data_IF_016055658859
#
_entry.id   IF_016055658859
#
_cell.length_a   1.000
_cell.length_b   1.000
_cell.length_c   1.000
_cell.angle_alpha   90.00
_cell.angle_beta   90.00
_cell.angle_gamma   90.00
#
_symmetry.space_group_name_H-M   'P 1'
#
loop_
_entity.id
_entity.type
_entity.pdbx_description
1 polymer ?
#
# COMPACT_ATOMS: atom_id res chain seq x y z
N UNK A 1 6.35 -19.72 -7.59
CA UNK A 1 5.77 -20.04 -6.42
C UNK A 1 5.55 -18.30 -5.66
N UNK A 2 3.99 -18.62 -5.15
CA UNK A 2 4.23 -17.67 -4.33
C UNK A 2 3.87 -17.93 -2.69
N UNK A 3 4.65 -16.90 -1.80
CA UNK A 3 4.67 -17.04 -0.62
C UNK A 3 3.32 -16.26 0.19
N UNK A 4 1.97 -17.17 0.94
CA UNK A 4 1.29 -16.61 1.68
C UNK A 4 1.33 -16.34 2.94
N UNK A 5 1.32 -15.14 3.33
CA UNK A 5 1.05 -15.02 4.76
C UNK A 5 -0.23 -15.13 5.43
N UNK A 6 -0.69 -16.04 6.05
CA UNK A 6 -2.38 -16.42 6.07
C UNK A 6 -2.58 -15.90 7.50
N UNK A 7 -1.93 -15.82 8.64
CA UNK A 7 -2.04 -15.12 10.00
C UNK A 7 -1.69 -13.63 10.56
N UNK A 8 -2.45 -13.07 11.02
CA UNK A 8 -1.77 -11.64 11.42
C UNK A 8 -0.50 -12.12 12.51
N UNK A 9 0.75 -11.46 11.94
CA UNK A 9 2.26 -11.74 12.43
C UNK A 9 2.67 -12.51 11.82
N UNK A 10 2.68 -12.99 10.81
CA UNK A 10 3.10 -13.99 10.29
C UNK A 10 4.34 -13.05 9.30
N UNK A 11 4.92 -13.24 8.86
CA UNK A 11 6.16 -12.56 8.11
C UNK A 11 7.25 -13.35 6.88
N UNK A 12 7.50 -12.69 6.10
CA UNK A 12 8.76 -13.47 4.92
C UNK A 12 9.15 -12.22 4.95
N UNK A 13 10.91 -13.13 4.32
CA UNK A 13 12.26 -11.98 4.70
C UNK A 13 12.49 -12.13 2.93
N UNK A 14 12.69 -11.63 2.55
CA UNK A 14 12.85 -11.47 1.15
C UNK A 14 14.80 -10.70 1.35
N UNK A 15 15.56 -11.68 0.85
CA UNK A 15 17.01 -11.42 1.31
C UNK A 15 17.64 -10.81 -0.47
N UNK A 16 17.64 -9.11 -0.79
CA UNK A 16 18.38 -9.02 -2.40
C UNK A 16 19.63 -9.07 -2.35
N UNK A 17 19.90 -9.65 -3.27
CA UNK A 17 21.64 -10.29 -3.56
C UNK A 17 22.65 -9.10 -3.27
N UNK A 18 23.72 -9.41 -2.72
CA UNK A 18 24.86 -8.26 -2.66
C UNK A 18 25.14 -8.17 -3.78
N UNK A 19 25.16 -6.24 -4.05
CA UNK A 19 25.95 -6.11 -5.21
C UNK A 19 25.43 -6.40 -6.78
N UNK A 20 24.40 -7.11 -6.91
CA UNK A 20 23.50 -7.04 -8.37
C UNK A 20 22.29 -5.48 -7.54
N UNK A 21 22.73 -5.00 -8.90
CA UNK A 21 21.57 -4.08 -8.98
C UNK A 21 19.91 -4.75 -9.18
N UNK A 22 19.28 -4.48 -8.44
CA UNK A 22 17.84 -4.87 -8.40
C UNK A 22 17.82 -4.86 -10.03
N UNK A 23 17.08 -5.35 -11.21
CA UNK A 23 16.65 -4.84 -12.10
C UNK A 23 15.61 -4.67 -12.06
N UNK A 24 14.68 -3.75 -12.35
CA UNK A 24 13.43 -3.57 -11.96
C UNK A 24 12.56 -2.94 -11.00
N UNK A 25 11.31 -2.95 -10.97
CA UNK A 25 10.71 -2.63 -9.92
C UNK A 25 10.14 -2.82 -8.79
N UNK A 26 10.35 -2.62 -7.44
CA UNK A 26 9.06 -3.41 -6.35
C UNK A 26 8.39 -2.84 -6.35
N UNK A 27 7.35 -3.62 -6.40
CA UNK A 27 5.75 -3.39 -6.65
C UNK A 27 5.19 -3.55 -5.82
N UNK A 28 4.10 -2.91 -5.28
CA UNK A 28 3.17 -3.28 -3.56
C UNK A 28 1.63 -2.89 -4.69
N UNK A 29 1.10 -3.84 -4.87
CA UNK A 29 -0.19 -3.93 -5.57
C UNK A 29 -1.41 -4.11 -4.45
N UNK A 30 -2.32 -3.30 -4.48
CA UNK A 30 -3.82 -3.59 -4.14
C UNK A 30 -4.47 -4.41 -4.65
N UNK A 31 -5.13 -5.28 -4.72
CA UNK A 31 -6.12 -6.18 -5.81
C UNK A 31 -7.45 -5.87 -5.18
N UNK A 32 -8.42 -6.26 -5.59
CA UNK A 32 -9.83 -6.52 -4.81
C UNK A 32 -11.25 -6.27 -5.98
N UNK A 33 -11.82 -7.38 -5.38
CA UNK A 33 -13.27 -7.80 -6.25
C UNK A 33 -13.67 -6.00 -5.86
N UNK A 34 -13.88 -5.67 -7.80
CA UNK A 34 -15.34 -4.61 -7.76
C UNK A 34 -17.11 -4.87 -7.87
N UNK A 35 -17.05 -6.02 -7.54
CA UNK A 35 -18.41 -6.62 -7.22
C UNK A 35 -18.41 -7.12 -9.06
N UNK A 36 -19.94 -7.98 -9.68
CA UNK A 36 -20.03 -8.13 -10.44
C UNK A 36 -20.57 -6.44 -11.19
N UNK A 37 -21.33 -7.09 -12.63
CA UNK A 37 -21.57 -5.70 -13.41
C UNK A 37 -23.10 -5.20 -12.18
N UNK A 38 -23.66 -5.96 -11.84
CA UNK A 38 -25.35 -5.89 -11.32
C UNK A 38 -25.00 -4.28 -9.80
N UNK A 39 -24.05 -4.91 -9.21
CA UNK A 39 -23.73 -4.34 -8.07
C UNK A 39 -22.84 -3.27 -8.34
N UNK A 40 -22.13 -3.01 -9.30
CA UNK A 40 -21.71 -1.42 -9.93
C UNK A 40 -22.87 -0.80 -10.12
N UNK A 41 -24.14 -1.20 -10.91
CA UNK A 41 -25.18 -0.66 -11.47
C UNK A 41 -25.84 0.22 -10.07
N UNK A 42 -26.25 -0.43 -9.25
CA UNK A 42 -26.67 -0.14 -7.71
C UNK A 42 -26.21 0.19 -6.73
N UNK A 43 -24.88 0.73 -7.57
CA UNK A 43 -24.33 1.65 -6.29
C UNK A 43 -23.91 0.65 -4.92
N UNK A 44 -23.61 -0.46 -5.20
CA UNK A 44 -23.11 -1.36 -4.27
C UNK A 44 -21.35 -1.87 -4.27
N UNK A 45 -20.74 -1.08 -5.31
CA UNK A 45 -19.73 -1.09 -5.73
C UNK A 45 -18.64 -0.60 -4.23
N UNK A 46 -17.51 -1.52 -3.85
CA UNK A 46 -16.88 -1.03 -2.30
C UNK A 46 -15.31 -0.68 -3.48
N UNK A 47 -15.00 1.05 -3.24
CA UNK A 47 -13.79 1.21 -3.78
C UNK A 47 -13.02 1.76 -2.66
N UNK A 48 -11.73 0.98 -3.08
CA UNK A 48 -10.91 0.66 -1.65
C UNK A 48 -9.22 1.73 -2.36
N UNK A 49 -9.28 2.42 -1.72
CA UNK A 49 -7.35 3.23 -1.65
C UNK A 49 -6.27 2.73 -1.35
N UNK A 50 -5.34 2.60 -1.97
CA UNK A 50 -4.05 2.13 -1.09
C UNK A 50 -3.23 3.47 -0.76
N UNK A 51 -2.63 3.43 0.33
CA UNK A 51 -1.21 4.27 0.84
C UNK A 51 -0.81 4.14 1.68
N UNK A 52 0.34 4.48 2.05
CA UNK A 52 1.63 3.66 3.07
C UNK A 52 1.56 5.50 4.00
N UNK A 53 2.41 4.62 5.04
CA UNK A 53 3.00 5.87 5.93
C UNK A 53 4.43 5.12 5.59
N UNK A 54 5.33 5.94 5.53
CA UNK A 54 6.38 5.83 5.28
C UNK A 54 7.68 6.41 6.35
N UNK A 55 8.83 6.03 6.63
CA UNK A 55 9.74 6.44 7.22
C UNK A 55 10.92 6.05 6.92
N UNK A 56 12.09 6.90 6.47
CA UNK A 56 13.31 6.86 5.98
C UNK A 56 14.29 6.96 7.38
N UNK A 57 15.66 6.38 6.95
CA UNK A 57 16.71 6.29 8.20
C UNK A 57 17.18 7.54 8.31
N UNK A 58 16.93 8.92 8.16
CA UNK A 58 17.27 10.11 8.49
C UNK A 58 16.22 10.47 9.25
N UNK A 59 15.06 9.81 9.31
CA UNK A 59 13.84 10.11 10.18
C UNK A 59 12.82 10.95 10.15
N UNK A 60 12.78 10.95 8.75
CA UNK A 60 11.78 11.60 7.81
C UNK A 60 10.58 10.83 7.71
N UNK A 61 9.93 11.23 8.26
CA UNK A 61 8.71 10.53 7.97
C UNK A 61 7.03 10.91 7.13
N UNK A 62 6.90 10.50 6.42
CA UNK A 62 5.08 10.82 6.06
C UNK A 62 4.61 9.96 5.48
N UNK A 63 3.07 10.07 4.92
CA UNK A 63 2.08 9.37 4.18
C UNK A 63 2.04 9.80 2.78
N UNK A 64 1.88 8.69 1.86
CA UNK A 64 1.16 8.81 0.38
C UNK A 64 0.03 7.84 0.00
N UNK A 65 -1.19 8.76 -0.32
CA UNK A 65 -2.15 8.56 -0.54
C UNK A 65 -2.98 9.18 -1.86
N UNK A 66 -4.68 8.51 -2.19
CA UNK A 66 -5.18 9.45 -2.79
C UNK A 66 -5.76 10.36 -2.36
N UNK A 67 -5.98 10.58 -1.01
CA UNK A 67 -6.08 12.00 -0.43
C UNK A 67 -5.33 13.15 -0.42
N UNK A 68 -4.00 12.46 -0.93
CA UNK A 68 -2.95 13.26 -0.52
C UNK A 68 -3.01 14.48 -2.12
N UNK A 69 -3.57 13.57 -3.53
CA UNK A 69 -3.11 14.28 -4.28
C UNK A 69 -4.54 14.34 -5.39
N UNK A 70 -5.45 15.68 -5.70
CA UNK A 70 -6.59 15.45 -6.37
C UNK A 70 -6.20 15.20 -7.88
N UNK A 71 -7.32 14.06 -8.39
CA UNK A 71 -7.63 13.46 -9.46
C UNK A 71 -6.54 12.55 -9.93
N UNK A 72 -5.85 12.18 -8.72
CA UNK A 72 -5.59 10.67 -8.53
C UNK A 72 -4.79 10.20 -9.53
N UNK A 73 -4.28 10.94 -10.65
CA UNK A 73 -3.46 10.50 -11.58
C UNK A 73 -2.62 11.64 -12.71
N UNK A 74 -1.39 11.01 -13.03
CA UNK A 74 -0.40 11.86 -13.83
C UNK A 74 0.55 12.98 -13.44
N UNK A 75 0.72 12.31 -12.19
CA UNK A 75 2.02 12.95 -11.58
C UNK A 75 3.20 12.19 -12.23
N UNK A 76 4.19 13.40 -12.46
CA UNK A 76 5.39 12.65 -12.82
C UNK A 76 5.90 12.06 -12.10
N UNK A 77 6.76 10.73 -12.10
CA UNK A 77 7.30 9.82 -11.22
C UNK A 77 8.57 10.22 -11.16
N UNK A 78 9.35 11.32 -11.98
CA UNK A 78 10.78 11.78 -11.74
C UNK A 78 11.26 13.08 -11.06
N UNK A 79 9.55 13.45 -10.48
CA UNK A 79 9.71 14.61 -9.81
C UNK A 79 9.04 14.38 -7.70
N UNK A 80 9.75 15.27 -7.77
CA UNK A 80 8.84 14.74 -5.72
C UNK A 80 7.66 15.68 -6.06
N UNK A 81 6.47 15.10 -5.50
CA UNK A 81 5.25 15.30 -5.41
C UNK A 81 4.66 14.65 -4.01
N UNK A 82 3.11 15.23 -4.18
CA UNK A 82 2.30 14.51 -3.41
C UNK A 82 1.83 13.08 -3.39
N UNK A 83 2.48 12.98 -4.64
CA UNK A 83 2.62 11.20 -4.88
C UNK A 83 3.49 10.52 -4.72
N UNK A 84 4.49 11.06 -3.58
CA UNK A 84 6.27 10.81 -3.96
C UNK A 84 7.15 11.23 -4.96
N UNK A 85 8.28 10.45 -4.82
CA UNK A 85 8.79 9.82 -5.84
C UNK A 85 9.30 8.90 -6.33
N UNK A 86 9.70 8.64 -7.55
CA UNK A 86 10.31 7.31 -7.96
C UNK A 86 12.16 7.53 -7.82
N UNK A 87 12.48 8.53 -8.51
CA UNK A 87 14.20 8.49 -8.52
C UNK A 87 14.58 9.43 -7.55
N UNK A 88 13.98 10.23 -6.61
CA UNK A 88 14.64 10.90 -5.69
C UNK A 88 13.60 10.64 -4.13
N UNK A 89 14.07 10.97 -3.15
CA UNK A 89 13.42 10.41 -2.31
C UNK A 89 11.99 11.42 -1.96
N UNK A 90 10.88 9.90 -1.52
CA UNK A 90 11.45 8.91 -0.85
C UNK A 90 11.77 8.00 -1.18
N UNK A 91 11.80 7.69 -2.76
CA UNK A 91 12.10 6.58 -3.76
C UNK A 91 10.88 6.12 -3.77
N UNK A 92 9.95 5.90 -3.18
CA UNK A 92 8.08 5.80 -3.42
C UNK A 92 7.54 6.32 -4.26
N UNK A 93 6.40 5.98 -5.29
CA UNK A 93 5.76 6.48 -5.88
C UNK A 93 4.09 5.96 -6.26
N UNK A 94 3.55 6.42 -5.37
CA UNK A 94 1.76 5.95 -5.78
C UNK A 94 1.37 5.85 -7.59
N UNK A 95 1.02 5.06 -8.06
CA UNK A 95 0.75 5.36 -9.48
C UNK A 95 -0.91 6.39 -9.76
N UNK A 96 -1.41 6.26 -8.62
CA UNK A 96 -2.73 7.38 -9.15
C UNK A 96 -3.90 6.41 -8.31
N UNK A 97 -4.75 7.03 -8.01
CA UNK A 97 -6.15 6.22 -8.48
C UNK A 97 -6.94 5.17 -9.25
N UNK A 98 -6.88 4.29 -9.09
CA UNK A 98 -7.95 3.53 -10.26
C UNK A 98 -9.50 3.60 -10.34
N UNK A 99 -10.02 4.57 -11.00
CA UNK A 99 -11.34 4.76 -11.19
C UNK A 99 -12.14 3.09 -12.07
N UNK A 100 -11.25 2.28 -11.88
CA UNK A 100 -12.19 0.97 -12.65
C UNK A 100 -12.48 1.31 -13.56
N UNK A 101 -11.81 2.10 -14.88
CA UNK A 101 -12.04 1.70 -16.31
C UNK A 101 -10.60 0.95 -17.41
N UNK A 102 -10.38 0.08 -16.43
CA UNK A 102 -9.37 -1.09 -17.20
C UNK A 102 -8.85 -2.27 -16.62
N UNK A 103 -8.06 -2.88 -17.71
CA UNK A 103 -8.31 -5.10 -17.28
C UNK A 103 -6.83 -4.60 -16.21
N UNK A 104 -6.73 -3.87 -15.67
CA UNK A 104 -5.31 -3.97 -14.99
C UNK A 104 -6.27 -3.43 -13.82
N UNK A 105 -6.18 -4.86 -12.72
CA UNK A 105 -7.01 -4.23 -11.35
C UNK A 105 -5.96 -3.79 -10.54
N UNK A 106 -6.66 -2.61 -9.63
CA UNK A 106 -5.93 -2.22 -8.39
C UNK A 106 -5.28 -0.83 -8.07
N UNK A 107 -5.15 -0.66 -7.48
CA UNK A 107 -3.75 0.67 -7.28
C UNK A 107 -2.48 -0.25 -6.60
N UNK A 108 -1.58 1.06 -7.18
CA UNK A 108 -0.36 0.45 -7.29
C UNK A 108 0.86 1.61 -6.50
N UNK A 109 1.58 0.75 -5.24
CA UNK A 109 3.15 1.89 -5.07
C UNK A 109 4.31 1.15 -5.59
N UNK A 110 4.96 1.74 -6.28
CA UNK A 110 6.08 1.52 -6.85
C UNK A 110 7.24 1.86 -5.62
N UNK A 111 8.37 1.39 -5.31
CA UNK A 111 9.41 1.20 -4.60
C UNK A 111 10.58 1.36 -5.54
N UNK A 112 11.46 1.95 -5.80
CA UNK A 112 12.65 2.20 -6.61
C UNK A 112 13.83 1.48 -5.62
N UNK A 113 14.44 0.55 -6.04
CA UNK A 113 15.36 -0.31 -5.28
C UNK A 113 16.69 0.54 -5.29
N UNK A 114 17.16 1.31 -5.83
CA UNK A 114 17.87 2.46 -5.14
C UNK A 114 17.77 2.98 -3.77
N UNK A 115 16.25 3.31 -3.40
CA UNK A 115 16.14 3.96 -2.43
C UNK A 115 16.09 2.44 -1.04
N UNK A 116 16.12 1.64 -1.44
CA UNK A 116 15.87 0.44 -0.33
C UNK A 116 16.56 0.61 0.98
N UNK A 117 18.45 1.11 0.95
CA UNK A 117 18.60 1.66 1.95
C UNK A 117 18.52 3.03 2.76
N UNK A 118 17.99 3.35 2.14
CA UNK A 118 17.08 4.70 2.58
C UNK A 118 16.05 4.83 3.38
N UNK A 119 15.07 3.56 3.11
CA UNK A 119 13.77 3.77 3.95
C UNK A 119 13.86 2.55 4.67
N UNK A 120 13.29 2.92 6.00
CA UNK A 120 13.57 2.47 6.59
C UNK A 120 12.52 1.08 7.48
N UNK A 121 10.53 1.54 7.18
CA UNK A 121 10.01 0.95 7.13
C UNK A 121 8.61 1.67 6.47
N UNK A 122 7.94 0.77 5.55
CA UNK A 122 6.68 1.26 5.44
C UNK A 122 5.07 0.49 5.97
N UNK A 123 4.41 0.96 6.28
CA UNK A 123 2.76 -0.02 6.62
C UNK A 123 1.94 0.95 5.38
N UNK A 124 1.79 -0.45 4.85
CA UNK A 124 0.66 -0.43 3.60
C UNK A 124 -0.94 -0.74 4.16
N UNK A 125 -1.60 0.51 3.74
CA UNK A 125 -2.87 0.50 4.49
C UNK A 125 -3.91 0.85 2.93
N UNK A 126 -5.14 0.17 3.32
CA UNK A 126 -6.61 0.50 2.41
C UNK A 126 -7.33 1.19 3.74
N UNK A 127 -8.11 1.98 2.82
CA UNK A 127 -9.25 2.30 2.93
C UNK A 127 -10.35 2.20 2.43
N UNK A 128 -11.82 2.45 2.36
CA UNK A 128 -12.88 2.62 1.71
C UNK A 128 -13.38 3.79 1.78
N UNK A 129 -13.33 4.38 0.46
CA UNK A 129 -13.45 6.15 0.47
C UNK A 129 -14.96 6.11 -0.19
N UNK A 130 -15.72 5.22 -0.61
CA UNK A 130 -17.17 5.25 -0.94
C UNK A 130 -17.61 4.22 -0.25
N UNK A 131 -19.10 3.56 -0.28
CA UNK A 131 -19.60 2.54 0.40
C UNK A 131 -19.63 2.47 1.86
N UNK A 132 -20.08 1.14 2.21
CA UNK A 132 -19.91 0.59 3.09
C UNK A 132 -19.35 -0.15 3.43
N UNK A 133 -18.89 -0.40 4.86
CA UNK A 133 -17.34 -1.18 5.24
C UNK A 133 -17.45 -2.57 5.43
N UNK A 134 -17.92 -2.73 3.96
CA UNK A 134 -18.35 -4.24 3.34
C UNK A 134 -17.05 -5.38 3.41
N UNK A 135 -15.82 -5.45 4.23
CA UNK A 135 -14.25 -5.88 3.55
C UNK A 135 -14.52 -7.19 3.20
N UNK A 136 -15.37 -8.08 3.70
CA UNK A 136 -15.88 -9.40 3.05
C UNK A 136 -16.33 -9.58 1.94
N UNK A 137 -17.05 -8.79 1.21
CA UNK A 137 -17.10 -8.71 -0.20
C UNK A 137 -16.11 -7.94 -0.75
N UNK A 138 -14.97 -7.01 -0.87
CA UNK A 138 -14.08 -7.21 -1.64
C UNK A 138 -12.62 -7.90 -1.78
N UNK A 139 -12.45 -9.34 -0.71
CA UNK A 139 -11.40 -10.04 -1.48
C UNK A 139 -10.24 -9.41 -1.75
N UNK A 140 -9.67 -8.34 -0.41
CA UNK A 140 -8.60 -7.58 -0.92
C UNK A 140 -7.83 -8.48 -0.50
N UNK A 141 -6.52 -8.35 -1.33
CA UNK A 141 -5.08 -8.94 -1.09
C UNK A 141 -4.65 -7.70 -1.81
N UNK A 142 -3.29 -7.82 -1.00
CA UNK A 142 -2.05 -7.18 -1.45
C UNK A 142 -0.52 -7.92 -1.92
N UNK A 143 -0.55 -7.85 -2.69
CA UNK A 143 0.96 -8.53 -3.29
C UNK A 143 2.03 -7.85 -3.50
N UNK A 144 3.46 -8.38 -2.51
CA UNK A 144 4.89 -7.15 -2.99
C UNK A 144 5.25 -8.45 -3.91
N UNK A 145 6.12 -7.62 -5.09
CA UNK A 145 6.75 -8.17 -6.04
C UNK A 145 7.94 -7.51 -5.81
N UNK A 146 8.99 -8.17 -5.79
CA UNK A 146 10.42 -7.64 -5.87
C UNK A 146 11.45 -8.83 -6.65
N UNK A 147 11.67 -7.99 -8.05
CA UNK A 147 12.36 -8.41 -8.66
C UNK A 147 13.54 -9.27 -8.61
N UNK A 148 13.52 -10.73 -9.06
CA UNK A 148 14.10 -11.86 -8.59
C UNK A 148 13.92 -12.89 -7.68
N UNK A 149 12.68 -12.72 -7.06
CA UNK A 149 12.11 -12.81 -5.96
C UNK A 149 10.89 -13.64 -6.35
N UNK A 150 10.09 -14.69 -4.98
CA UNK A 150 8.69 -15.20 -5.21
C UNK A 150 7.87 -13.92 -4.84
N UNK A 151 6.92 -13.47 -5.26
CA UNK A 151 5.64 -13.06 -4.91
C UNK A 151 5.30 -13.22 -3.62
N UNK A 152 5.38 -12.12 -2.51
CA UNK A 152 4.47 -12.52 -1.24
C UNK A 152 2.70 -11.92 -1.34
N UNK A 153 2.19 -12.60 -0.77
CA UNK A 153 0.65 -12.26 -0.89
C UNK A 153 -0.15 -12.11 0.61
N UNK A 154 -0.41 -11.10 1.02
CA UNK A 154 -1.34 -10.48 2.11
C UNK A 154 -2.28 -10.93 1.78
N UNK A 155 -3.61 -11.74 2.11
CA UNK A 155 -4.86 -11.52 1.87
C UNK A 155 -5.43 -11.43 3.20
N UNK A 156 -6.38 -10.33 3.06
CA UNK A 156 -7.28 -9.72 3.93
C UNK A 156 -8.05 -10.92 4.77
N UNK A 157 -8.72 -11.78 3.53
CA UNK A 157 -9.18 -12.85 4.27
C UNK A 157 -11.14 -12.27 4.32
N UNK A 158 -11.90 -12.97 4.92
CA UNK A 158 -13.18 -12.32 5.14
C UNK A 158 -13.37 -11.78 6.24
N UNK A 159 -13.34 -10.54 6.58
CA UNK A 159 -13.55 -10.07 7.64
C UNK A 159 -14.64 -8.69 8.13
N UNK A 160 -15.43 -9.13 9.00
CA UNK A 160 -16.67 -8.72 9.68
C UNK A 160 -16.14 -7.43 10.82
N UNK A 161 -15.93 -6.27 9.89
CA UNK A 161 -15.47 -5.16 10.53
C UNK A 161 -16.47 -4.07 9.92
N UNK A 162 -16.75 -2.88 11.00
CA UNK A 162 -17.44 -2.04 10.46
C UNK A 162 -16.37 -0.39 10.12
N UNK A 163 -15.47 -0.36 10.86
CA UNK A 163 -13.95 0.08 10.39
C UNK A 163 -13.69 0.36 8.70
N UNK A 164 -13.92 1.70 8.61
CA UNK A 164 -13.15 1.59 6.47
C UNK A 164 -11.50 2.03 6.30
N UNK A 165 -10.76 1.96 8.05
CA UNK A 165 -9.39 2.00 7.54
C UNK A 165 -9.02 0.33 7.93
N UNK A 166 -7.63 0.01 6.96
CA UNK A 166 -6.97 -1.14 7.39
C UNK A 166 -5.58 -1.03 7.31
N UNK A 167 -4.98 -1.27 7.72
CA UNK A 167 -3.14 -1.74 7.68
C UNK A 167 -3.59 -2.97 7.91
N UNK A 168 -2.67 -3.53 6.46
CA UNK A 168 -3.23 -4.66 5.98
C UNK A 168 -1.23 -5.31 5.92
N UNK A 169 -0.27 -4.75 5.63
CA UNK A 169 1.43 -5.41 5.71
C UNK A 169 1.94 -4.15 5.82
N UNK A 170 3.24 -4.39 7.05
CA UNK A 170 4.36 -4.05 7.13
C UNK A 170 5.43 -4.47 6.51
N UNK A 171 5.80 -3.19 5.53
CA UNK A 171 7.70 -3.73 5.16
C UNK A 171 8.39 -3.08 5.83
N UNK A 172 9.60 -4.09 6.19
CA UNK A 172 11.10 -3.52 6.70
C UNK A 172 12.20 -3.53 5.86
N UNK A 173 12.49 -2.68 6.20
CA UNK A 173 13.58 -2.36 5.38
C UNK A 173 15.33 -3.20 5.66
N UNK A 174 15.61 -3.69 5.79
CA UNK A 174 16.82 -3.64 6.39
C UNK A 174 18.08 -3.45 6.08
N UNK A 175 19.02 -3.10 6.82
CA UNK A 175 20.53 -2.46 6.50
C UNK A 175 21.30 -3.67 5.78
N UNK A 176 20.69 -4.98 5.84
CA UNK A 176 21.70 -5.66 5.03
C UNK A 176 21.06 -6.35 3.85
N UNK A 177 20.30 -5.24 3.13
CA UNK A 177 20.07 -5.51 2.05
C UNK A 177 18.90 -6.41 1.65
N UNK A 178 17.54 -6.39 2.84
CA UNK A 178 16.89 -7.36 3.17
C UNK A 178 15.12 -6.94 3.66
N UNK A 179 14.19 -7.35 2.78
CA UNK A 179 12.53 -6.78 3.30
C UNK A 179 12.20 -7.84 3.95
N UNK A 180 11.82 -7.43 5.00
CA UNK A 180 10.84 -7.97 5.32
C UNK A 180 9.01 -8.21 5.35
N UNK A 181 8.30 -8.78 4.70
CA UNK A 181 7.21 -8.12 4.49
C UNK A 181 6.17 -9.17 5.62
N UNK A 182 5.57 -8.38 6.39
CA UNK A 182 4.50 -8.95 7.57
C UNK A 182 3.30 -8.80 7.39
N UNK A 183 2.68 -9.61 7.61
CA UNK A 183 1.23 -9.08 7.72
C UNK A 183 0.36 -8.35 8.95
N UNK A 184 -0.21 -7.74 8.71
CA UNK A 184 -1.04 -6.79 10.06
C UNK A 184 -2.51 -7.45 9.92
N UNK A 185 -3.23 -6.69 9.15
CA UNK A 185 -4.75 -6.91 9.02
C UNK A 185 -5.59 -6.24 10.30
N UNK A 186 -4.94 -4.98 10.68
CA UNK A 186 -5.46 -4.19 11.46
C UNK A 186 -6.81 -3.13 11.16
N UNK A 187 -7.75 -2.71 12.05
CA UNK A 187 -8.72 -2.26 11.55
C UNK A 187 -8.79 -1.06 12.43
N UNK A 188 -9.36 0.41 11.74
CA UNK A 188 -8.71 1.82 12.67
C UNK A 188 -9.91 2.52 11.69
N UNK A 189 -10.51 3.36 13.00
CA UNK A 189 -11.46 4.46 12.43
C UNK A 189 -10.78 5.69 11.43
N UNK A 190 -9.45 5.72 11.31
CA UNK A 190 -8.91 6.55 10.41
C UNK A 190 -7.85 6.56 10.22
N UNK A 191 -6.72 7.29 9.08
CA UNK A 191 -5.43 7.37 9.19
C UNK A 191 -4.88 7.89 10.90
N UNK A 192 -5.44 8.65 11.93
CA UNK A 192 -5.22 9.02 12.90
C UNK A 192 -5.16 8.26 14.27
N UNK A 193 -5.95 6.81 13.67
CA UNK A 193 -6.15 6.10 14.86
C UNK A 193 -5.26 5.32 14.53
N UNK A 194 -4.62 4.84 13.24
CA UNK A 194 -3.96 3.73 12.60
C UNK A 194 -2.31 4.53 12.60
N UNK A 195 -2.32 5.91 12.91
CA UNK A 195 -1.11 6.86 13.20
C UNK A 195 -0.49 6.05 14.87
N UNK A 196 -1.53 6.76 15.87
CA UNK A 196 -1.18 6.10 16.84
C UNK A 196 -1.26 5.21 17.36
N UNK A 197 -1.50 3.63 16.41
CA UNK A 197 -1.11 2.39 16.77
C UNK A 197 0.29 2.27 16.14
N UNK A 198 0.79 2.52 15.02
CA UNK A 198 1.73 2.15 15.16
C UNK A 198 3.27 3.32 14.97
N UNK A 199 2.88 4.40 15.93
CA UNK A 199 3.67 5.70 16.25
C UNK A 199 4.08 6.39 15.10
N UNK A 200 3.51 7.05 14.25
CA UNK A 200 3.98 7.90 13.10
C UNK A 200 3.80 9.66 13.63
N UNK A 201 2.58 10.07 14.96
CA UNK A 201 2.80 11.48 15.05
C UNK A 201 2.38 12.43 14.55
N UNK A 202 1.54 11.99 13.48
CA UNK A 202 0.87 13.18 12.51
C UNK A 202 -0.05 13.86 12.94
N UNK A 203 -0.38 15.29 12.38
CA UNK A 203 -1.15 15.89 12.39
C UNK A 203 -2.54 15.66 11.38
N UNK A 204 -3.39 15.61 11.76
CA UNK A 204 -4.29 15.41 10.33
C UNK A 204 -5.27 16.58 10.26
N UNK A 205 -5.63 17.10 9.15
CA UNK A 205 -6.92 17.95 8.53
C UNK A 205 -7.72 16.50 7.63
N UNK A 206 -8.99 17.36 7.35
CA UNK A 206 -9.66 16.48 6.63
C UNK A 206 -8.96 16.79 5.31
N UNK A 207 -9.18 15.35 4.61
CA UNK A 207 -9.14 15.38 3.16
C UNK A 207 -9.62 14.74 2.41
N UNK A 208 -9.93 15.14 0.98
CA UNK A 208 -10.69 15.08 0.05
C UNK A 208 -10.10 14.56 -1.25
N UNK A 209 -10.60 13.87 -2.36
CA UNK A 209 -10.23 13.69 -3.75
C UNK A 209 -10.44 14.70 -5.01
N UNK A 210 -11.51 15.39 -4.01
CA UNK A 210 -12.17 16.62 -5.05
C UNK A 210 -11.04 17.66 -5.55
#
# INVERSE_FOLDING_TARGET
MAIRLEKSGDQHRINLEKGASISGEININLDWSKGGFLKQMFGGAVDLDLGCFYELNDGTKNLIDGLQFSHGRGGNRHQVSRQGSYDQKPYIWHQGDDRGSGAASGETILVNPIGVNDIKRMVIYTFIYEGAAKWADTNAVVKVKVPGNEDVIVEMGQQNNNKKFCAIAELIFGGDNSITVRKLVTFHDGHSDCDRQYGWGFRYSPGSKD
#
